data_IF_069810091041
#
_entry.id   IF_069810091041
#
_cell.length_a   1.000
_cell.length_b   1.000
_cell.length_c   1.000
_cell.angle_alpha   90.00
_cell.angle_beta   90.00
_cell.angle_gamma   90.00
#
_symmetry.space_group_name_H-M   'P 1'
#
loop_
_entity.id
_entity.type
_entity.pdbx_description
1 polymer ?
#
# COMPACT_ATOMS: atom_id res chain seq x y z
N UNK A 1 11.51 2.53 4.59
CA UNK A 1 9.97 2.46 4.61
C UNK A 1 9.86 1.82 3.06
N UNK A 2 8.60 0.85 3.06
CA UNK A 2 8.51 0.45 1.50
C UNK A 2 7.76 1.82 0.67
N UNK A 3 6.75 2.58 1.17
CA UNK A 3 6.32 3.67 0.67
C UNK A 3 8.17 4.67 0.20
N UNK A 4 8.86 5.27 0.74
CA UNK A 4 9.87 5.88 0.21
C UNK A 4 11.09 4.80 -0.75
N UNK A 5 10.71 3.74 -1.20
CA UNK A 5 11.23 2.76 -1.89
C UNK A 5 10.52 2.90 -3.11
N UNK A 6 9.20 3.22 -3.42
CA UNK A 6 8.61 3.58 -4.29
C UNK A 6 8.94 4.71 -5.24
N UNK A 7 8.45 4.98 -6.46
CA UNK A 7 8.43 6.17 -7.54
C UNK A 7 7.33 7.00 -6.42
N UNK A 8 7.05 8.69 -6.78
CA UNK A 8 6.12 9.29 -6.74
C UNK A 8 4.80 8.74 -7.22
N UNK A 9 4.85 8.26 -8.68
CA UNK A 9 3.69 7.66 -8.85
C UNK A 9 3.27 6.50 -8.37
N UNK A 10 3.72 5.64 -7.88
CA UNK A 10 3.42 4.20 -7.58
C UNK A 10 2.72 4.73 -5.94
N UNK A 11 4.08 5.39 -5.36
CA UNK A 11 3.04 5.99 -3.95
C UNK A 11 1.55 6.47 -4.05
N UNK A 12 1.35 7.07 -4.97
CA UNK A 12 0.02 7.82 -5.50
C UNK A 12 -0.82 6.36 -5.80
N UNK A 13 -0.57 5.34 -6.67
CA UNK A 13 -1.48 4.13 -7.08
C UNK A 13 -1.48 3.38 -6.15
N UNK A 14 -0.95 2.61 -4.90
CA UNK A 14 -0.81 2.03 -4.30
C UNK A 14 -1.49 2.70 -3.11
N UNK A 15 -1.76 3.92 -2.86
CA UNK A 15 -2.42 4.43 -1.72
C UNK A 15 -3.64 4.52 -2.37
N UNK A 16 -4.44 5.05 -3.40
CA UNK A 16 -5.44 5.18 -4.31
C UNK A 16 -6.03 3.84 -4.18
N UNK A 17 -5.53 3.05 -4.27
CA UNK A 17 -5.85 1.30 -4.50
C UNK A 17 -6.43 1.17 -2.81
N UNK A 18 -5.34 1.23 -1.74
CA UNK A 18 -5.57 0.80 -0.70
C UNK A 18 -7.20 1.63 0.14
N UNK A 19 -7.20 2.81 -0.40
CA UNK A 19 -8.28 3.75 0.05
C UNK A 19 -9.40 3.20 -0.55
N UNK A 20 -9.31 3.30 -1.97
CA UNK A 20 -10.58 2.51 -2.60
C UNK A 20 -10.82 0.82 -2.14
N UNK A 21 -9.66 0.33 -1.87
CA UNK A 21 -10.47 -1.08 -1.36
C UNK A 21 -10.74 -1.02 -0.31
N UNK A 22 -10.94 -0.08 0.12
CA UNK A 22 -11.92 0.23 1.96
C UNK A 22 -10.80 -0.29 3.09
N UNK A 23 -9.43 0.50 2.77
CA UNK A 23 -8.80 0.32 3.90
C UNK A 23 -9.52 1.26 5.53
N UNK A 24 -9.68 0.33 6.40
CA UNK A 24 -10.80 0.44 7.43
C UNK A 24 -10.30 1.41 8.35
N UNK A 25 -10.84 2.42 9.18
CA UNK A 25 -10.43 3.02 10.76
C UNK A 25 -9.43 4.09 10.33
N UNK A 26 -8.36 4.06 11.09
CA UNK A 26 -7.58 4.67 11.40
C UNK A 26 -6.32 5.00 10.16
N UNK A 27 -6.30 3.84 9.91
CA UNK A 27 -5.54 3.78 8.33
C UNK A 27 -5.44 4.29 7.37
N UNK A 28 -7.19 3.85 7.11
CA UNK A 28 -7.78 4.77 5.89
C UNK A 28 -7.49 6.09 5.55
N UNK A 29 -8.00 6.82 6.91
CA UNK A 29 -7.75 8.01 7.43
C UNK A 29 -6.47 8.69 7.08
N UNK A 30 -5.55 7.95 7.23
CA UNK A 30 -4.14 8.53 7.23
C UNK A 30 -3.57 7.94 5.59
N UNK A 31 -3.82 6.92 5.25
CA UNK A 31 -3.61 6.70 3.93
C UNK A 31 -4.22 8.17 3.27
N UNK A 32 -5.30 8.52 3.40
CA UNK A 32 -6.13 10.19 2.60
C UNK A 32 -4.71 11.16 2.75
N UNK A 33 -4.78 11.33 4.03
CA UNK A 33 -3.61 12.27 4.34
C UNK A 33 -2.21 12.24 3.87
N UNK A 34 -1.70 11.27 3.50
CA UNK A 34 -0.71 10.92 3.05
C UNK A 34 -0.67 11.39 1.59
N UNK A 35 -1.98 11.22 0.80
CA UNK A 35 -1.77 11.31 -0.51
C UNK A 35 -2.38 12.52 -0.84
N UNK A 36 -2.74 13.35 0.54
CA UNK A 36 -3.15 14.98 -0.08
C UNK A 36 -1.73 15.35 0.21
N UNK A 37 -1.35 15.53 1.74
CA UNK A 37 -0.36 16.19 2.30
C UNK A 37 0.88 15.74 2.28
N UNK A 38 1.38 14.79 1.88
CA UNK A 38 2.73 14.14 1.77
C UNK A 38 2.76 13.25 3.41
N UNK A 39 3.96 12.40 3.59
CA UNK A 39 4.48 11.38 4.79
C UNK A 39 4.65 12.14 5.89
N UNK A 40 5.49 13.67 5.30
CA UNK A 40 5.61 14.85 6.58
C UNK A 40 4.78 15.31 7.09
N UNK A 41 3.74 15.36 6.81
CA UNK A 41 2.40 15.80 7.67
C UNK A 41 1.73 15.17 8.96
N UNK A 42 2.77 13.71 8.70
CA UNK A 42 1.80 13.31 9.98
C UNK A 42 2.59 13.28 11.10
N UNK A 43 1.94 13.41 12.11
CA UNK A 43 2.35 13.52 13.86
C UNK A 43 3.10 11.40 14.00
N UNK A 44 3.98 11.98 14.98
CA UNK A 44 5.04 10.78 15.60
C UNK A 44 3.46 9.44 15.73
N UNK A 45 2.50 9.52 15.73
CA UNK A 45 1.57 8.52 16.31
C UNK A 45 0.67 7.84 15.03
N UNK A 46 0.53 8.91 13.98
CA UNK A 46 -0.18 8.74 12.73
C UNK A 46 1.06 7.93 12.29
N UNK A 47 2.50 8.48 11.80
CA UNK A 47 3.43 8.15 11.51
C UNK A 47 3.74 6.53 11.72
N UNK A 48 3.71 6.10 12.98
CA UNK A 48 3.40 4.61 13.89
C UNK A 48 2.31 4.00 12.84
N UNK A 49 1.53 4.35 13.20
CA UNK A 49 0.19 3.61 12.48
C UNK A 49 0.33 3.67 11.11
N UNK A 50 0.71 4.39 10.10
CA UNK A 50 1.43 4.47 8.70
C UNK A 50 2.13 2.85 8.48
N UNK A 51 3.25 3.03 9.39
CA UNK A 51 4.74 1.79 9.23
C UNK A 51 4.34 0.53 9.92
N UNK A 52 3.21 0.67 10.36
CA UNK A 52 2.90 -0.42 11.03
C UNK A 52 1.15 -0.97 10.04
N UNK A 53 0.51 -0.82 9.35
CA UNK A 53 -1.22 -0.84 8.78
C UNK A 53 -0.68 -0.65 7.52
N UNK A 54 -0.51 1.10 6.94
CA UNK A 54 -0.44 1.29 5.51
C UNK A 54 1.07 1.32 4.74
N UNK A 55 2.13 1.07 5.24
CA UNK A 55 3.27 0.99 4.64
C UNK A 55 3.12 -0.81 3.89
N UNK A 56 2.93 -1.64 5.21
CA UNK A 56 2.85 -2.89 5.27
C UNK A 56 2.47 -3.31 3.37
N UNK A 57 0.87 -2.67 3.82
CA UNK A 57 -0.22 -3.00 2.29
C UNK A 57 0.24 -2.07 1.23
N UNK A 58 1.05 -1.73 1.39
CA UNK A 58 1.47 -1.03 -0.35
C UNK A 58 2.01 -2.22 -1.13
N UNK A 59 2.21 -3.13 -0.89
CA UNK A 59 2.34 -4.55 -1.67
C UNK A 59 1.92 -5.27 -1.54
N UNK A 60 1.34 -6.28 -2.58
CA UNK A 60 0.23 -7.50 -2.49
C UNK A 60 1.25 -8.36 -2.56
N UNK A 61 1.13 -9.74 -2.25
CA UNK A 61 1.62 -11.02 -2.50
C UNK A 61 0.75 -11.62 -3.69
N UNK A 62 1.09 -12.71 -3.98
CA UNK A 62 0.76 -13.80 -4.91
C UNK A 62 0.09 -14.46 -4.31
N UNK A 63 -1.33 -14.80 -4.67
CA UNK A 63 -2.50 -15.63 -4.15
C UNK A 63 -1.61 -17.11 -3.88
N UNK A 64 -1.05 -17.15 -4.51
CA UNK A 64 -0.17 -18.45 -4.38
C UNK A 64 0.55 -18.78 -3.62
N UNK A 65 0.39 -18.62 -2.30
CA UNK A 65 1.53 -18.90 -1.05
C UNK A 65 2.87 -19.68 -1.22
N UNK A 66 2.61 -19.85 -2.74
CA UNK A 66 4.04 -20.73 -2.66
C UNK A 66 5.21 -19.67 -3.80
N UNK A 67 4.36 -18.74 -4.42
CA UNK A 67 4.72 -17.63 -5.10
C UNK A 67 5.33 -16.72 -4.31
N UNK A 68 7.01 -16.43 -4.27
CA UNK A 68 7.53 -14.88 -4.00
C UNK A 68 6.89 -13.85 -4.44
N UNK A 69 6.68 -13.76 -5.66
CA UNK A 69 6.30 -12.21 -6.60
C UNK A 69 5.26 -11.17 -5.65
N UNK A 70 6.07 -10.39 -5.56
CA UNK A 70 4.97 -9.24 -4.94
C UNK A 70 5.00 -7.99 -6.11
N UNK A 71 3.98 -7.29 -5.82
CA UNK A 71 3.70 -5.98 -6.72
C UNK A 71 2.84 -4.94 -5.39
N UNK A 72 2.75 -3.97 -6.48
CA UNK A 72 2.05 -2.33 -6.01
C UNK A 72 0.68 -3.16 -5.11
N UNK A 73 0.12 -2.33 -4.69
CA UNK A 73 -1.13 -3.00 -4.42
C UNK A 73 -2.17 -2.14 -5.23
N UNK A 74 -3.01 -3.31 -6.18
CA UNK A 74 -4.05 -3.27 -7.41
C UNK A 74 -3.65 -3.79 -8.36
N UNK A 75 -2.39 -3.94 -8.65
CA UNK A 75 -2.03 -4.60 -9.83
C UNK A 75 -2.30 -6.42 -9.47
N UNK A 76 -3.01 -6.43 -10.47
CA UNK A 76 -4.51 -7.59 -9.85
C UNK A 76 -3.98 -8.95 -10.68
N UNK A 77 -2.30 -8.88 -11.21
CA UNK A 77 -2.08 -10.01 -11.66
C UNK A 77 -0.99 -10.46 -12.00
N UNK A 78 -0.36 -12.07 -11.53
CA UNK A 78 0.81 -12.39 -11.50
C UNK A 78 1.02 -13.56 -12.63
N UNK A 79 1.89 -13.22 -13.40
CA UNK A 79 2.34 -13.49 -15.04
C UNK A 79 2.66 -14.92 -14.58
N UNK A 80 3.64 -15.23 -13.46
CA UNK A 80 4.58 -16.70 -13.36
C UNK A 80 3.36 -17.52 -12.82
N UNK A 81 2.28 -17.07 -12.01
CA UNK A 81 1.35 -17.97 -11.64
C UNK A 81 -0.18 -18.18 -12.45
N UNK A 82 -0.15 -17.33 -13.22
CA UNK A 82 -1.34 -16.80 -14.41
C UNK A 82 -2.50 -16.51 -13.54
N UNK A 83 -2.69 -16.12 -12.39
CA UNK A 83 -3.63 -15.66 -11.09
C UNK A 83 -3.71 -14.45 -10.56
N UNK A 84 -4.52 -14.06 -9.63
CA UNK A 84 -4.51 -12.40 -9.15
C UNK A 84 -3.42 -12.31 -8.31
N UNK A 85 -2.60 -11.19 -7.74
CA UNK A 85 -2.56 -10.60 -6.58
C UNK A 85 -3.34 -10.74 -5.36
N UNK A 86 -3.50 -10.43 -4.35
CA UNK A 86 -4.10 -10.24 -3.30
C UNK A 86 -3.91 -11.19 -2.14
#
# INVERSE_FOLDING_TARGET
>A
MIYETLTEEDQEEALKELIEAGLDGAAGGIAKLVLAEGLDSLTKKQLSVFKNHVDPSLMEGCYNQQCSNQTLAGRQYCDSCAIRFG
#
